data_IF_706237573932
#
_entry.id   IF_706237573932
#
_cell.length_a   1.000
_cell.length_b   1.000
_cell.length_c   1.000
_cell.angle_alpha   90.00
_cell.angle_beta   90.00
_cell.angle_gamma   90.00
#
_symmetry.space_group_name_H-M   'P 1'
#
loop_
_entity.id
_entity.type
_entity.pdbx_description
1 polymer ?
#
# COMPACT_ATOMS: atom_id res chain seq x y z
N UNK A 1 4.86 -59.77 -5.06
CA UNK A 1 5.81 -58.55 -4.21
C UNK A 1 5.22 -57.60 -4.38
N UNK A 2 4.14 -57.11 -4.28
CA UNK A 2 3.84 -55.83 -4.01
C UNK A 2 4.66 -54.72 -3.43
N UNK A 3 4.87 -53.51 -3.77
CA UNK A 3 6.00 -52.40 -3.20
C UNK A 3 4.94 -51.64 -2.84
N UNK A 4 5.18 -51.80 -1.42
CA UNK A 4 4.45 -51.04 -0.63
C UNK A 4 5.13 -49.46 -0.64
N UNK A 5 4.73 -48.34 -1.41
CA UNK A 5 4.42 -47.47 -1.66
C UNK A 5 4.61 -46.96 0.15
N UNK A 6 5.66 -46.05 0.68
CA UNK A 6 6.19 -46.14 2.12
C UNK A 6 5.16 -44.35 2.00
N UNK A 7 4.12 -43.89 2.18
CA UNK A 7 3.62 -42.61 2.45
C UNK A 7 5.14 -41.81 2.66
N UNK A 8 5.61 -40.67 1.99
CA UNK A 8 5.83 -39.94 3.07
C UNK A 8 5.26 -39.08 3.96
N UNK A 9 5.67 -38.82 5.38
CA UNK A 9 5.39 -38.64 6.49
C UNK A 9 4.47 -37.31 5.99
N UNK A 10 3.37 -37.15 6.03
CA UNK A 10 2.67 -35.71 5.69
C UNK A 10 2.96 -34.69 7.09
N UNK A 11 3.38 -33.87 6.60
CA UNK A 11 4.07 -32.54 7.17
C UNK A 11 2.58 -32.48 7.76
N UNK A 12 3.22 -31.94 9.46
CA UNK A 12 1.61 -31.86 10.08
C UNK A 12 1.38 -30.60 9.36
N UNK A 13 -0.08 -30.24 9.29
CA UNK A 13 -0.70 -29.22 8.54
C UNK A 13 -0.22 -27.66 9.76
N UNK A 14 0.09 -26.97 8.57
CA UNK A 14 0.65 -25.73 9.07
C UNK A 14 -0.51 -25.30 9.98
N UNK A 15 0.57 -25.01 10.91
CA UNK A 15 -0.18 -23.85 12.54
C UNK A 15 -0.95 -22.79 12.01
N UNK A 16 -1.19 -22.20 12.94
CA UNK A 16 -1.74 -20.74 12.83
C UNK A 16 -1.16 -19.52 13.06
N UNK A 17 -0.62 -18.66 11.56
CA UNK A 17 0.36 -17.87 12.10
C UNK A 17 -0.29 -16.43 11.83
N UNK A 18 0.16 -15.42 12.33
CA UNK A 18 -0.18 -14.03 12.23
C UNK A 18 0.87 -13.19 11.28
N UNK A 19 0.54 -12.47 10.89
CA UNK A 19 0.78 -11.42 9.77
C UNK A 19 2.14 -10.67 10.55
N UNK A 20 2.30 -10.38 11.76
CA UNK A 20 3.40 -9.86 12.43
C UNK A 20 4.61 -11.05 12.85
N UNK A 21 3.93 -11.93 13.28
CA UNK A 21 4.77 -13.13 13.58
C UNK A 21 5.50 -13.93 12.18
N UNK A 22 5.04 -13.94 11.35
CA UNK A 22 5.59 -14.30 9.75
C UNK A 22 6.48 -13.45 9.53
N UNK A 23 5.51 -12.14 9.44
CA UNK A 23 7.55 -10.77 9.26
C UNK A 23 8.48 -11.20 10.44
N UNK A 24 8.29 -11.33 11.75
CA UNK A 24 9.28 -11.59 12.42
C UNK A 24 10.37 -13.02 11.91
N UNK A 25 9.44 -13.73 11.35
CA UNK A 25 9.68 -15.27 11.34
C UNK A 25 10.94 -14.94 9.86
N UNK A 26 10.48 -14.59 8.47
CA UNK A 26 11.26 -13.75 7.10
C UNK A 26 12.18 -13.11 7.48
N UNK A 27 12.53 -12.20 8.72
CA UNK A 27 13.45 -11.30 8.89
C UNK A 27 14.37 -11.93 9.33
N UNK A 28 14.25 -13.37 10.92
CA UNK A 28 15.01 -14.19 11.07
C UNK A 28 15.55 -14.89 9.76
N UNK A 29 15.29 -15.50 9.35
CA UNK A 29 15.45 -16.60 7.86
C UNK A 29 16.26 -15.78 7.08
N UNK A 30 15.77 -14.57 6.89
CA UNK A 30 16.65 -14.02 5.73
C UNK A 30 17.87 -13.42 6.35
N UNK A 31 18.07 -13.02 7.64
CA UNK A 31 19.49 -13.14 8.36
C UNK A 31 20.36 -14.07 8.09
N UNK A 32 19.79 -15.81 8.31
CA UNK A 32 20.00 -16.54 8.15
C UNK A 32 20.87 -17.04 6.73
N UNK A 33 20.27 -16.57 5.97
CA UNK A 33 20.51 -16.84 4.10
C UNK A 33 21.42 -15.82 4.11
N UNK A 34 22.08 -15.06 4.82
CA UNK A 34 22.75 -13.89 4.87
C UNK A 34 23.99 -14.43 5.40
N UNK A 35 24.14 -15.11 6.65
CA UNK A 35 25.07 -15.60 7.27
C UNK A 35 25.75 -16.50 6.66
N UNK A 36 25.13 -17.49 6.33
CA UNK A 36 25.26 -19.13 5.28
C UNK A 36 26.07 -18.50 4.34
N UNK A 37 25.29 -17.32 3.80
CA UNK A 37 25.98 -16.48 2.01
C UNK A 37 27.66 -16.26 2.73
N UNK A 38 27.40 -15.71 3.77
CA UNK A 38 28.95 -15.45 4.65
C UNK A 38 30.02 -16.20 4.40
N UNK A 39 29.20 -17.37 5.48
CA UNK A 39 30.44 -18.49 5.64
C UNK A 39 30.80 -19.44 4.33
N UNK A 40 29.89 -19.13 3.11
CA UNK A 40 30.53 -19.64 2.01
C UNK A 40 31.34 -18.82 1.35
N UNK A 41 31.27 -17.64 1.33
CA UNK A 41 32.27 -16.78 0.39
C UNK A 41 33.66 -17.05 1.42
N UNK A 42 33.56 -16.94 3.27
CA UNK A 42 34.75 -17.16 3.89
C UNK A 42 35.41 -18.42 3.62
N UNK A 43 35.05 -19.70 3.59
CA UNK A 43 35.29 -20.89 3.40
C UNK A 43 36.11 -21.56 1.95
N UNK A 44 35.17 -20.97 0.70
CA UNK A 44 35.46 -21.17 -0.45
C UNK A 44 36.31 -19.97 -1.41
N UNK A 45 36.30 -18.88 -1.24
CA UNK A 45 36.43 -17.73 -1.55
C UNK A 45 37.62 -17.06 -0.82
N UNK A 46 37.40 -16.74 0.33
CA UNK A 46 38.37 -15.83 0.81
C UNK A 46 40.02 -17.10 0.71
N UNK A 47 41.32 -15.73 0.33
CA UNK A 47 41.72 -14.86 0.27
C UNK A 47 41.35 -14.24 -0.88
N UNK A 48 40.85 -14.80 -1.28
CA UNK A 48 40.28 -14.55 -3.09
C UNK A 48 39.51 -13.27 -3.57
N UNK A 49 39.74 -12.57 -4.49
CA UNK A 49 38.34 -11.65 -4.84
C UNK A 49 36.69 -12.44 -5.16
N UNK A 50 35.66 -12.08 -4.17
CA UNK A 50 34.49 -12.59 -4.38
C UNK A 50 34.32 -11.89 -5.80
N UNK A 51 33.58 -13.36 -6.76
CA UNK A 51 32.76 -12.96 -8.32
C UNK A 51 31.67 -12.05 -7.88
N UNK A 52 31.59 -10.84 -8.96
CA UNK A 52 30.29 -10.38 -9.26
C UNK A 52 29.32 -10.89 -8.94
N UNK A 53 28.59 -12.62 -9.57
CA UNK A 53 27.83 -13.06 -9.20
C UNK A 53 27.09 -13.25 -8.12
N UNK A 54 28.01 -13.44 -6.58
CA UNK A 54 27.91 -13.83 -5.91
C UNK A 54 27.59 -12.13 -4.93
N UNK A 55 28.96 -11.37 -5.54
CA UNK A 55 28.29 -9.80 -4.72
C UNK A 55 27.02 -9.56 -5.07
N UNK A 56 26.70 -9.71 -5.82
CA UNK A 56 25.00 -9.51 -6.71
C UNK A 56 24.19 -10.03 -5.38
N UNK A 57 24.20 -11.35 -4.56
CA UNK A 57 23.13 -11.31 -3.75
C UNK A 57 23.20 -10.39 -2.47
N UNK A 58 24.43 -9.69 -1.98
CA UNK A 58 23.79 -8.78 -0.74
C UNK A 58 23.34 -7.65 -0.92
N UNK A 59 23.31 -6.81 -2.24
CA UNK A 59 21.88 -5.76 -2.28
C UNK A 59 20.68 -6.44 -2.74
N UNK A 60 20.67 -7.63 -3.36
CA UNK A 60 19.01 -8.52 -3.31
C UNK A 60 18.41 -9.13 -1.61
N UNK A 61 19.53 -9.45 -0.82
CA UNK A 61 19.13 -9.51 0.46
C UNK A 61 18.74 -8.22 1.04
N UNK A 62 19.64 -7.55 0.54
CA UNK A 62 19.17 -5.72 1.34
C UNK A 62 18.17 -5.57 1.46
N UNK A 63 17.26 -5.32 -0.04
CA UNK A 63 16.13 -5.64 -0.69
C UNK A 63 15.03 -6.10 0.08
N UNK A 64 15.32 -7.53 0.14
CA UNK A 64 14.22 -7.75 0.80
C UNK A 64 13.83 -7.83 2.31
N UNK A 65 15.45 -7.04 2.86
CA UNK A 65 15.24 -6.85 3.85
C UNK A 65 14.54 -5.31 4.37
N UNK A 66 14.59 -4.49 3.30
CA UNK A 66 13.81 -3.43 3.65
C UNK A 66 12.37 -3.62 3.10
N UNK A 67 12.04 -4.24 2.20
CA UNK A 67 10.67 -4.39 1.99
C UNK A 67 10.05 -4.89 3.40
N UNK A 68 10.63 -6.24 4.23
CA UNK A 68 10.01 -6.82 5.24
C UNK A 68 9.68 -5.84 6.28
N UNK A 69 10.72 -4.49 6.41
CA UNK A 69 10.95 -3.96 7.32
C UNK A 69 9.47 -2.61 6.97
N UNK A 70 9.80 -2.41 5.71
CA UNK A 70 8.38 -1.16 5.71
C UNK A 70 6.87 -2.10 5.84
N UNK A 71 6.88 -3.28 5.41
CA UNK A 71 5.46 -4.11 5.55
C UNK A 71 5.24 -4.04 7.51
N UNK A 72 6.59 -4.01 7.93
CA UNK A 72 6.51 -4.51 9.91
C UNK A 72 5.95 -2.58 10.16
N UNK A 73 5.35 -1.91 9.61
CA UNK A 73 5.40 -0.15 9.95
C UNK A 73 4.24 -0.43 10.14
N UNK A 74 2.86 -1.12 9.20
CA UNK A 74 1.43 -1.63 9.20
C UNK A 74 1.22 -1.64 10.50
N UNK A 75 0.03 -1.63 10.94
CA UNK A 75 -0.41 -1.94 12.21
C UNK A 75 -1.88 -2.90 11.51
N UNK A 76 -1.64 -4.56 11.06
CA UNK A 76 -2.67 -5.20 10.61
C UNK A 76 -3.70 -5.50 11.19
N UNK A 77 -3.91 -4.91 12.52
CA UNK A 77 -4.93 -4.63 13.38
C UNK A 77 -6.00 -3.16 12.98
N UNK A 78 -5.36 -2.15 12.30
CA UNK A 78 -6.26 -0.76 12.04
C UNK A 78 -6.24 -1.42 10.57
N UNK A 79 -5.55 -1.59 9.73
CA UNK A 79 -5.45 -1.81 8.49
C UNK A 79 -7.10 -2.35 7.99
N UNK A 80 -7.59 -3.30 8.19
CA UNK A 80 -8.83 -3.65 7.67
C UNK A 80 -9.93 -2.62 8.14
N UNK A 81 -10.02 -1.96 8.72
CA UNK A 81 -11.16 -0.56 8.88
C UNK A 81 -10.60 0.50 7.75
N UNK A 82 -9.30 0.03 6.55
CA UNK A 82 -9.29 1.10 5.23
C UNK A 82 -9.22 0.42 4.02
N UNK A 83 -9.10 -0.84 4.46
CA UNK A 83 -9.10 -1.63 3.50
C UNK A 83 -9.41 -3.03 3.39
N UNK A 84 -10.43 -3.24 2.33
CA UNK A 84 -11.24 -4.73 2.46
C UNK A 84 -10.21 -5.93 1.64
N UNK A 85 -10.17 -7.25 2.55
CA UNK A 85 -9.11 -8.45 2.62
C UNK A 85 -7.79 -7.68 2.80
N UNK A 86 -7.58 -7.12 3.67
CA UNK A 86 -6.16 -6.75 4.04
C UNK A 86 -5.08 -7.75 4.08
N UNK A 87 -5.60 -9.11 4.99
CA UNK A 87 -4.69 -10.15 4.83
C UNK A 87 -4.55 -11.04 4.04
N UNK A 88 -5.59 -11.02 3.20
CA UNK A 88 -5.35 -11.58 1.80
C UNK A 88 -4.10 -10.66 0.97
N UNK A 89 -4.39 -9.75 0.78
CA UNK A 89 -3.43 -8.72 -0.01
C UNK A 89 -1.75 -9.19 0.69
N UNK A 90 -1.86 -8.96 2.40
CA UNK A 90 -0.56 -8.95 3.05
C UNK A 90 -0.09 -10.38 2.87
N UNK A 91 -0.36 -11.88 3.04
CA UNK A 91 -0.41 -12.79 2.12
C UNK A 91 0.11 -12.63 0.71
N UNK A 92 -0.44 -12.35 0.14
CA UNK A 92 0.07 -12.41 -1.32
C UNK A 92 1.70 -11.61 -0.99
N UNK A 93 1.94 -9.97 -0.61
CA UNK A 93 2.91 -9.79 -0.35
C UNK A 93 4.14 -10.75 0.17
N UNK A 94 3.92 -10.99 1.18
CA UNK A 94 4.81 -12.01 2.10
C UNK A 94 5.16 -13.20 1.65
N UNK A 95 4.06 -13.81 0.84
CA UNK A 95 4.64 -14.91 -0.18
C UNK A 95 5.20 -14.45 -1.44
N UNK A 96 5.28 -13.25 -1.95
CA UNK A 96 5.94 -12.87 -3.05
C UNK A 96 7.61 -12.66 -2.33
N UNK A 97 7.46 -12.56 -1.35
CA UNK A 97 9.08 -12.22 -0.21
C UNK A 97 9.57 -13.53 0.36
N UNK A 98 8.54 -14.49 -0.02
CA UNK A 98 9.18 -16.28 0.76
C UNK A 98 9.92 -16.26 -0.82
N UNK A 99 8.88 -16.20 -1.86
CA UNK A 99 9.51 -16.95 -3.62
C UNK A 99 10.79 -16.36 -3.80
N UNK A 100 11.07 -15.09 -3.65
CA UNK A 100 12.10 -14.08 -3.92
C UNK A 100 13.38 -14.85 -2.69
N UNK A 101 13.36 -15.21 -1.63
CA UNK A 101 13.92 -15.75 -0.34
C UNK A 101 14.34 -17.28 -0.81
N UNK A 102 13.45 -17.73 -1.59
CA UNK A 102 14.02 -19.44 -2.03
C UNK A 102 14.35 -19.05 -3.23
N UNK A 103 14.11 -18.28 -4.65
CA UNK A 103 14.88 -18.23 -5.37
C UNK A 103 16.50 -17.78 -5.16
N UNK A 104 16.78 -16.77 -3.74
CA UNK A 104 17.87 -16.23 -3.54
C UNK A 104 18.91 -17.91 -3.25
N UNK A 105 18.45 -18.44 -2.29
CA UNK A 105 18.44 -19.90 -1.58
C UNK A 105 19.13 -20.99 -2.58
N UNK A 106 18.25 -21.07 -3.93
CA UNK A 106 18.61 -21.96 -4.82
C UNK A 106 19.86 -21.18 -5.83
N UNK A 107 20.02 -20.37 -5.96
CA UNK A 107 20.33 -19.58 -6.92
C UNK A 107 22.12 -19.34 -6.19
N UNK A 108 21.96 -18.99 -4.66
CA UNK A 108 23.67 -19.27 -3.97
C UNK A 108 23.94 -20.64 -4.30
N UNK A 109 23.23 -21.26 -3.78
CA UNK A 109 23.39 -22.96 -4.19
C UNK A 109 24.18 -23.10 -4.85
N UNK A 110 23.44 -23.78 -6.42
CA UNK A 110 23.85 -23.36 -7.37
C UNK A 110 25.12 -23.13 -7.66
N UNK A 111 25.55 -21.49 -7.46
CA UNK A 111 26.74 -21.03 -8.00
C UNK A 111 27.90 -21.93 -7.06
N UNK A 112 27.56 -22.04 -5.97
CA UNK A 112 28.49 -22.67 -5.02
C UNK A 112 28.74 -24.39 -5.79
N UNK A 113 27.77 -25.58 -5.97
CA UNK A 113 27.85 -26.10 -6.30
C UNK A 113 28.76 -26.23 -7.50
N UNK A 114 28.24 -26.05 -8.48
CA UNK A 114 28.95 -25.44 -10.01
C UNK A 114 30.55 -24.91 -9.69
N UNK A 115 30.86 -23.78 -9.11
CA UNK A 115 31.94 -23.69 -9.20
C UNK A 115 32.75 -23.79 -8.02
N UNK A 116 32.55 -24.73 -7.03
CA UNK A 116 33.56 -24.44 -5.64
C UNK A 116 33.68 -25.39 -5.51
N UNK A 117 32.07 -26.50 -4.91
CA UNK A 117 32.20 -27.69 -4.43
C UNK A 117 30.85 -28.53 -4.69
N UNK A 118 30.68 -29.38 -5.31
CA UNK A 118 30.25 -30.38 -6.32
C UNK A 118 29.08 -31.36 -4.66
N UNK A 119 29.88 -31.55 -3.62
CA UNK A 119 29.36 -32.35 -2.61
C UNK A 119 29.00 -31.20 -1.62
N UNK A 120 28.49 -29.87 -2.24
CA UNK A 120 27.63 -29.15 -1.31
C UNK A 120 25.96 -29.87 -1.62
N UNK A 121 25.68 -30.31 -2.81
CA UNK A 121 24.24 -30.99 -3.06
C UNK A 121 23.94 -32.01 -2.17
N UNK A 122 25.10 -32.38 -1.98
CA UNK A 122 24.48 -33.94 -0.24
C UNK A 122 24.98 -33.69 0.58
N UNK A 123 25.52 -32.66 1.38
CA UNK A 123 25.67 -31.78 2.34
C UNK A 123 24.60 -30.78 2.56
N UNK A 124 23.63 -30.27 1.68
CA UNK A 124 22.87 -29.52 1.98
C UNK A 124 22.86 -28.38 2.77
N UNK A 125 23.78 -27.50 2.55
CA UNK A 125 23.54 -26.53 4.03
C UNK A 125 22.72 -25.82 4.06
N UNK A 126 21.84 -25.61 3.08
CA UNK A 126 20.74 -24.77 3.31
C UNK A 126 19.19 -25.54 3.46
N UNK A 127 19.04 -26.43 3.63
CA UNK A 127 18.06 -27.55 3.63
C UNK A 127 17.14 -26.80 4.83
N UNK A 128 17.49 -26.74 6.01
CA UNK A 128 16.42 -26.40 6.91
C UNK A 128 16.22 -25.10 6.83
N UNK A 129 16.77 -23.63 6.08
CA UNK A 129 16.21 -22.62 5.59
C UNK A 129 14.96 -23.02 4.60
N UNK A 130 15.39 -24.12 3.69
CA UNK A 130 14.20 -24.19 2.30
C UNK A 130 12.85 -24.96 3.25
N UNK A 131 13.17 -25.92 3.97
CA UNK A 131 12.20 -26.36 4.72
C UNK A 131 11.08 -25.32 5.22
N UNK A 132 11.82 -24.09 6.00
CA UNK A 132 11.65 -23.39 7.10
C UNK A 132 10.40 -22.57 5.87
N UNK A 133 11.26 -22.08 4.79
CA UNK A 133 10.54 -21.12 3.90
C UNK A 133 9.46 -21.67 3.49
N UNK A 134 9.20 -22.91 2.93
CA UNK A 134 7.99 -23.96 2.23
C UNK A 134 6.81 -23.92 3.71
N UNK A 135 7.43 -24.12 4.45
CA UNK A 135 6.65 -24.49 5.61
C UNK A 135 5.91 -23.03 6.43
N UNK A 136 6.16 -21.74 5.89
CA UNK A 136 5.96 -20.54 6.44
C UNK A 136 5.09 -20.34 5.12
N UNK A 137 5.33 -20.16 3.59
CA UNK A 137 4.46 -20.30 2.22
C UNK A 137 3.46 -20.83 2.78
N UNK A 138 3.11 -22.03 3.35
CA UNK A 138 1.70 -22.82 3.40
C UNK A 138 1.00 -22.30 4.77
N UNK A 139 1.71 -21.70 5.85
CA UNK A 139 1.03 -20.78 6.63
C UNK A 139 0.68 -19.56 6.04
N UNK A 140 1.35 -18.76 5.44
CA UNK A 140 0.87 -17.48 4.64
C UNK A 140 -0.26 -17.85 3.99
N UNK A 141 -0.41 -18.59 3.28
CA UNK A 141 -1.16 -19.09 2.19
C UNK A 141 -2.43 -18.84 3.11
N UNK A 142 -2.62 -19.63 4.26
CA UNK A 142 -3.98 -20.11 5.34
C UNK A 142 -4.31 -18.46 5.55
N UNK A 143 -3.24 -17.87 6.13
CA UNK A 143 -3.57 -16.29 7.06
C UNK A 143 -5.06 -16.05 6.92
N UNK A 144 -5.58 -15.78 5.49
CA UNK A 144 -6.96 -15.36 5.34
C UNK A 144 -8.14 -16.01 6.01
N UNK A 145 -7.77 -17.24 6.18
CA UNK A 145 -8.82 -17.91 6.85
C UNK A 145 -8.25 -18.56 8.15
N UNK A 146 -7.23 -19.14 8.62
CA UNK A 146 -7.16 -19.36 9.64
C UNK A 146 -7.09 -18.36 10.91
N UNK A 147 -6.45 -17.67 10.77
CA UNK A 147 -6.58 -16.24 11.33
C UNK A 147 -6.70 -14.93 10.64
N UNK A 148 -7.71 -14.60 11.02
CA UNK A 148 -8.42 -12.96 9.73
C UNK A 148 -8.32 -12.15 11.10
N UNK A 149 -7.72 -10.22 10.48
CA UNK A 149 -7.40 -9.82 11.53
C UNK A 149 -8.95 -9.12 11.82
N UNK A 150 -9.57 -9.26 10.53
CA UNK A 150 -10.85 -9.08 10.33
C UNK A 150 -12.15 -10.08 10.51
N UNK A 151 -12.67 -10.88 11.80
CA UNK A 151 -12.94 -12.38 12.12
C UNK A 151 -14.12 -12.05 11.11
N UNK A 152 -15.03 -11.13 11.51
CA UNK A 152 -16.38 -10.63 11.07
C UNK A 152 -16.58 -11.01 9.35
N UNK A 153 -15.27 -10.41 8.87
CA UNK A 153 -15.55 -10.30 6.80
C UNK A 153 -16.22 -9.41 6.97
N UNK A 154 -16.48 -8.42 7.54
CA UNK A 154 -17.51 -6.94 7.14
C UNK A 154 -16.53 -6.44 6.07
N UNK A 155 -17.03 -5.16 5.66
CA UNK A 155 -16.10 -4.12 4.67
C UNK A 155 -15.91 -3.23 5.60
N UNK A 156 -14.91 -2.78 5.22
CA UNK A 156 -14.55 -0.66 5.94
C UNK A 156 -15.47 -0.28 6.30
N UNK A 157 -16.17 -0.10 4.40
CA UNK A 157 -17.49 0.98 4.61
C UNK A 157 -18.48 0.49 5.44
N UNK A 158 -18.56 -0.60 5.94
CA UNK A 158 -19.72 -1.32 6.54
C UNK A 158 -19.47 -1.53 8.51
N UNK A 159 -18.15 -1.35 8.69
CA UNK A 159 -17.86 -1.61 9.71
C UNK A 159 -17.65 -0.50 10.76
N UNK A 160 -17.68 1.15 10.01
CA UNK A 160 -17.96 2.25 10.46
C UNK A 160 -19.06 3.17 10.30
N UNK A 161 -19.48 3.58 11.50
CA UNK A 161 -20.73 4.32 11.09
C UNK A 161 -20.37 5.77 10.75
N UNK A 162 -21.04 6.33 9.40
CA UNK A 162 -20.31 7.03 9.14
C UNK A 162 -20.05 8.82 10.61
N UNK A 163 -19.03 9.05 10.90
CA UNK A 163 -18.34 9.91 11.81
C UNK A 163 -17.95 11.28 11.56
N UNK A 164 -18.11 12.46 11.60
CA UNK A 164 -17.50 13.80 12.07
C UNK A 164 -16.01 13.26 12.58
N UNK A 165 -14.48 13.74 11.23
CA UNK A 165 -13.29 13.37 11.35
C UNK A 165 -12.81 11.64 11.36
N UNK A 166 -13.52 10.57 11.11
CA UNK A 166 -13.45 9.51 10.64
C UNK A 166 -13.69 9.34 9.24
N UNK A 167 -13.22 8.59 8.28
CA UNK A 167 -12.42 8.35 7.05
C UNK A 167 -14.11 7.84 6.65
N UNK A 168 -14.78 8.73 5.58
CA UNK A 168 -16.39 8.10 4.69
C UNK A 168 -16.26 7.40 4.65
N UNK A 169 -17.50 6.61 4.67
CA UNK A 169 -17.85 5.22 3.89
C UNK A 169 -17.61 5.48 2.53
N UNK A 170 -17.70 6.37 1.66
CA UNK A 170 -17.49 6.69 0.51
C UNK A 170 -16.02 6.91 0.09
N UNK A 171 -15.10 7.24 0.94
CA UNK A 171 -13.98 7.48 1.14
C UNK A 171 -13.32 5.67 1.19
N UNK A 172 -13.75 4.96 1.85
CA UNK A 172 -13.46 3.69 2.14
C UNK A 172 -14.24 2.81 0.42
N UNK A 173 -15.45 3.24 0.30
CA UNK A 173 -15.57 2.26 -0.82
C UNK A 173 -15.05 2.70 -1.87
N UNK A 174 -14.27 4.02 -2.64
CA UNK A 174 -13.63 4.38 -3.55
C UNK A 174 -11.83 3.27 -3.35
N UNK A 175 -11.07 3.51 -2.21
CA UNK A 175 -10.32 2.63 -1.75
C UNK A 175 -9.85 1.20 -2.28
N UNK A 176 -11.53 0.46 -1.76
CA UNK A 176 -11.92 -0.68 -1.67
C UNK A 176 -12.30 -1.22 -3.46
N UNK A 177 -12.18 -0.13 -4.07
CA UNK A 177 -13.03 -0.68 -6.07
C UNK A 177 -14.37 -0.17 -6.07
N UNK A 178 -14.97 -0.04 -4.85
CA UNK A 178 -16.64 -0.15 -4.97
C UNK A 178 -17.02 1.41 -4.98
N UNK A 179 -16.52 2.12 -5.75
CA UNK A 179 -17.07 3.32 -6.39
C UNK A 179 -18.71 3.76 -6.40
N UNK A 180 -19.36 4.41 -5.43
CA UNK A 180 -20.79 4.61 -6.02
C UNK A 180 -21.11 6.49 -5.91
N UNK A 181 -19.97 6.95 -6.27
CA UNK A 181 -19.88 8.35 -5.89
C UNK A 181 -20.53 9.04 -7.67
N UNK A 182 -21.06 10.32 -7.67
CA UNK A 182 -22.09 10.79 -8.60
C UNK A 182 -21.08 11.89 -9.14
N UNK A 183 -20.81 11.58 -10.85
CA UNK A 183 -19.90 12.47 -11.62
C UNK A 183 -20.97 13.79 -12.07
N UNK A 184 -20.58 14.70 -12.21
CA UNK A 184 -21.00 15.87 -12.45
C UNK A 184 -20.49 16.71 -13.19
N UNK A 185 -21.18 17.47 -14.23
CA UNK A 185 -19.91 18.09 -15.01
C UNK A 185 -19.59 19.82 -14.76
N UNK A 186 -18.39 20.41 -14.54
CA UNK A 186 -18.52 21.64 -14.13
C UNK A 186 -18.19 22.29 -15.19
N UNK A 187 -19.17 23.13 -14.80
CA UNK A 187 -19.52 24.64 -15.83
C UNK A 187 -18.26 25.58 -15.63
N UNK A 188 -18.16 25.80 -17.22
CA UNK A 188 -16.64 26.95 -17.15
C UNK A 188 -17.11 28.33 -16.43
N UNK A 189 -18.01 28.65 -16.41
CA UNK A 189 -18.66 29.98 -15.19
C UNK A 189 -17.85 29.28 -13.62
N UNK A 190 -17.64 27.76 -13.80
CA UNK A 190 -17.58 28.06 -12.28
C UNK A 190 -15.63 27.31 -12.27
N UNK A 191 -14.86 27.07 -13.12
CA UNK A 191 -13.90 26.98 -12.95
C UNK A 191 -12.96 28.49 -12.59
N UNK A 192 -11.87 28.29 -11.90
CA UNK A 192 -10.67 29.24 -11.72
C UNK A 192 -9.49 29.47 -12.79
N UNK A 193 -8.67 30.78 -13.10
CA UNK A 193 -8.47 30.82 -14.09
C UNK A 193 -7.29 29.88 -14.63
N UNK A 194 -6.84 29.54 -13.56
CA UNK A 194 -5.48 28.20 -14.08
C UNK A 194 -6.24 26.96 -14.70
N UNK A 195 -7.61 26.84 -14.51
CA UNK A 195 -7.94 25.90 -14.78
C UNK A 195 -8.98 25.68 -16.15
N UNK A 196 -9.25 27.12 -16.29
CA UNK A 196 -9.53 27.71 -18.02
C UNK A 196 -8.26 27.75 -18.76
N UNK A 197 -7.42 28.18 -17.94
CA UNK A 197 -6.06 27.97 -19.18
C UNK A 197 -5.66 26.56 -19.53
N UNK A 198 -6.08 25.65 -18.37
CA UNK A 198 -5.82 24.09 -18.63
C UNK A 198 -6.63 23.42 -19.36
N UNK A 199 -7.84 23.87 -19.56
CA UNK A 199 -8.55 23.82 -20.61
C UNK A 199 -8.83 24.43 -21.48
N UNK A 200 -8.45 25.16 -22.31
CA UNK A 200 -7.97 25.94 -23.35
C UNK A 200 -6.57 25.37 -23.80
N UNK A 201 -6.05 24.86 -23.11
CA UNK A 201 -4.35 24.22 -23.65
C UNK A 201 -4.60 22.65 -23.95
N UNK A 202 -5.41 21.89 -23.10
CA UNK A 202 -5.24 20.79 -23.40
C UNK A 202 -6.55 19.64 -23.84
N UNK A 203 -7.71 20.58 -23.89
CA UNK A 203 -9.12 20.27 -24.46
C UNK A 203 -9.76 20.09 -22.97
N UNK A 204 -10.54 19.24 -23.58
CA UNK A 204 -11.42 17.93 -22.35
C UNK A 204 -12.66 18.73 -21.99
N UNK A 205 -13.21 18.29 -20.31
CA UNK A 205 -13.44 18.89 -19.22
C UNK A 205 -13.31 18.88 -18.15
N UNK A 206 -13.94 19.47 -17.02
CA UNK A 206 -13.97 19.08 -15.38
C UNK A 206 -14.94 18.15 -15.22
N UNK A 207 -15.12 17.46 -14.60
CA UNK A 207 -15.88 17.06 -13.80
C UNK A 207 -16.03 17.28 -12.09
N UNK A 208 -16.95 16.80 -11.48
CA UNK A 208 -17.18 16.91 -9.87
C UNK A 208 -17.37 15.10 -9.94
N UNK A 209 -16.20 14.29 -8.89
CA UNK A 209 -16.89 13.49 -8.27
C UNK A 209 -17.58 13.76 -6.78
N UNK A 210 -18.60 13.51 -6.27
CA UNK A 210 -19.35 14.11 -5.00
C UNK A 210 -19.66 12.67 -4.60
N UNK A 211 -19.23 12.74 -3.46
CA UNK A 211 -19.63 11.51 -2.31
C UNK A 211 -20.72 10.96 -2.17
N UNK A 212 -21.32 9.98 -2.16
CA UNK A 212 -22.87 9.57 -2.00
C UNK A 212 -23.40 9.57 -0.67
N UNK A 213 -22.44 9.49 0.01
CA UNK A 213 -22.25 9.02 2.12
C UNK A 213 -22.42 10.87 2.74
N UNK A 214 -21.69 11.59 1.76
CA UNK A 214 -21.49 13.17 2.67
C UNK A 214 -21.25 14.58 1.40
N UNK A 215 -21.05 15.44 2.39
CA UNK A 215 -20.53 16.93 1.47
C UNK A 215 -19.23 16.81 0.42
N UNK A 216 -18.51 15.66 0.49
CA UNK A 216 -17.38 15.69 -0.20
C UNK A 216 -17.20 15.89 -1.63
N UNK A 217 -16.94 16.80 -1.96
CA UNK A 217 -16.56 16.51 -3.83
C UNK A 217 -15.21 16.77 -4.26
N UNK A 218 -15.01 16.06 -4.90
CA UNK A 218 -13.45 16.59 -5.57
C UNK A 218 -13.84 16.58 -6.72
N UNK A 219 -12.66 17.78 -7.65
CA UNK A 219 -12.66 18.32 -8.77
C UNK A 219 -11.66 17.49 -9.70
N UNK A 220 -12.21 16.91 -10.80
CA UNK A 220 -11.02 16.96 -11.82
C UNK A 220 -10.81 16.54 -13.26
N UNK A 221 -9.89 16.72 -14.17
CA UNK A 221 -9.92 17.27 -15.35
C UNK A 221 -10.02 15.99 -16.12
N UNK A 222 -10.31 15.91 -17.47
CA UNK A 222 -10.49 14.68 -18.10
C UNK A 222 -10.29 15.42 -19.49
N UNK A 223 -9.12 14.59 -20.53
CA UNK A 223 -9.17 14.57 -21.58
C UNK A 223 -10.09 14.08 -22.99
N UNK A 224 -10.36 12.63 -22.42
CA UNK A 224 -11.17 12.33 -23.39
C UNK A 224 -12.54 11.20 -22.35
N UNK A 225 -13.65 10.34 -23.11
CA UNK A 225 -14.42 9.81 -22.51
C UNK A 225 -13.88 8.46 -21.66
N UNK A 226 -12.55 7.65 -22.34
CA UNK A 226 -12.24 7.16 -21.62
C UNK A 226 -11.41 6.72 -19.79
N UNK A 227 -10.81 8.64 -19.79
CA UNK A 227 -10.38 8.70 -18.34
C UNK A 227 -11.65 9.58 -17.14
N UNK A 228 -13.22 9.47 -18.48
CA UNK A 228 -14.04 10.31 -17.03
C UNK A 228 -14.54 9.65 -15.68
N UNK A 229 -14.09 8.22 -15.54
CA UNK A 229 -13.83 7.56 -14.17
C UNK A 229 -12.47 8.25 -13.09
N UNK A 230 -13.08 8.82 -11.82
CA UNK A 230 -11.98 9.15 -11.34
C UNK A 230 -10.80 8.25 -10.76
N UNK A 231 -10.90 6.90 -11.09
CA UNK A 231 -9.64 6.09 -11.27
C UNK A 231 -9.38 5.67 -12.04
N UNK A 232 -9.41 6.02 -13.26
CA UNK A 232 -8.59 6.25 -14.70
C UNK A 232 -8.56 7.57 -14.89
N UNK A 233 -8.56 8.82 -14.61
CA UNK A 233 -7.72 10.10 -14.91
C UNK A 233 -6.69 10.32 -15.25
N UNK A 234 -6.32 10.41 -16.30
CA UNK A 234 -4.28 10.82 -16.38
C UNK A 234 -4.17 12.50 -15.56
N UNK A 235 -5.05 12.99 -15.03
CA UNK A 235 -5.19 14.45 -14.42
C UNK A 235 -3.90 14.22 -12.96
N UNK A 236 -2.60 14.60 -13.30
CA UNK A 236 -1.94 15.04 -12.07
C UNK A 236 -1.62 16.28 -11.51
N UNK A 237 -1.99 15.65 -9.93
CA UNK A 237 -1.97 17.20 -9.08
C UNK A 237 -0.81 17.45 -8.76
N UNK A 238 -0.26 18.92 -8.43
CA UNK A 238 1.37 18.95 -7.79
C UNK A 238 1.05 20.47 -6.98
N UNK A 239 2.03 20.73 -6.31
CA UNK A 239 1.74 22.19 -5.74
C UNK A 239 3.25 22.79 -5.91
N UNK A 240 3.17 23.92 -5.88
CA UNK A 240 4.24 24.88 -5.72
C UNK A 240 5.32 24.37 -4.59
N UNK A 241 6.76 24.07 -4.58
CA UNK A 241 7.92 23.56 -3.74
C UNK A 241 7.03 22.54 -3.12
N UNK A 242 6.43 21.22 -3.42
CA UNK A 242 6.39 19.97 -2.79
C UNK A 242 6.55 19.00 -4.07
N UNK A 243 7.47 18.01 -3.47
CA UNK A 243 8.33 16.99 -4.22
C UNK A 243 7.38 15.57 -4.22
N UNK A 244 5.74 16.18 -4.66
CA UNK A 244 4.45 15.21 -4.75
C UNK A 244 3.68 15.49 -5.64
N UNK A 245 3.65 14.15 -6.60
CA UNK A 245 2.62 14.40 -7.42
C UNK A 245 1.60 13.01 -6.79
N UNK A 246 0.11 13.15 -6.86
CA UNK A 246 -0.58 12.87 -6.69
C UNK A 246 -2.34 13.00 -7.75
N UNK A 247 -3.15 12.00 -7.74
CA UNK A 247 -4.42 11.41 -8.65
C UNK A 247 -5.43 12.39 -7.79
N UNK A 248 -6.46 12.90 -8.19
CA UNK A 248 -7.63 13.27 -7.76
C UNK A 248 -8.55 12.37 -7.11
N UNK A 249 -8.15 11.32 -7.30
CA UNK A 249 -8.51 9.73 -6.96
C UNK A 249 -8.47 9.48 -5.60
N UNK A 250 -6.58 10.16 -5.38
CA UNK A 250 -6.32 9.78 -3.62
C UNK A 250 -7.07 11.11 -2.88
N UNK A 251 -7.07 12.16 -3.18
CA UNK A 251 -7.88 12.82 -2.29
C UNK A 251 -9.32 12.33 -1.99
N UNK A 252 -10.14 12.13 -2.87
CA UNK A 252 -11.28 11.32 -2.96
C UNK A 252 -11.03 9.84 -1.90
N UNK A 253 -9.83 8.79 -1.59
CA UNK A 253 -9.77 8.17 -0.78
C UNK A 253 -9.18 8.75 0.62
N UNK A 254 -9.21 9.40 0.68
CA UNK A 254 -8.62 10.04 1.64
C UNK A 254 -9.34 11.05 2.39
N UNK A 255 -10.71 11.07 1.96
CA UNK A 255 -11.50 12.48 2.45
C UNK A 255 -12.15 12.09 4.00
N UNK A 256 -12.77 12.54 4.81
CA UNK A 256 -12.87 12.36 6.23
C UNK A 256 -14.51 12.61 6.04
N UNK A 257 -15.75 12.45 6.47
CA UNK A 257 -16.53 12.39 6.72
C UNK A 257 -16.99 13.99 6.59
N UNK A 258 -17.88 14.19 6.25
CA UNK A 258 -18.01 15.78 6.45
C UNK A 258 -20.22 15.92 6.24
N UNK A 259 -20.43 16.69 7.12
CA UNK A 259 -21.98 16.23 7.28
C UNK A 259 -22.68 17.26 5.71
N UNK A 260 -23.28 16.75 5.25
CA UNK A 260 -24.28 17.52 4.48
C UNK A 260 -24.62 18.75 5.56
N UNK A 261 -24.39 19.43 4.56
CA UNK A 261 -25.30 20.92 5.17
C UNK A 261 -26.70 21.01 4.72
N UNK A 262 -27.32 20.67 6.02
CA UNK A 262 -29.00 20.61 6.24
C UNK A 262 -28.80 21.59 4.97
N UNK A 263 -30.11 21.62 3.98
CA UNK A 263 -30.70 22.79 3.83
C UNK A 263 -31.11 23.48 4.77
N UNK A 264 -30.91 24.67 5.41
CA UNK A 264 -31.28 25.42 6.19
C UNK A 264 -32.94 26.15 5.35
N UNK A 265 -33.41 25.53 5.90
CA UNK A 265 -34.92 26.00 5.87
C UNK A 265 -35.10 27.29 5.99
N UNK A 266 -35.02 28.10 5.06
CA UNK A 266 -35.39 30.13 5.34
C UNK A 266 -36.84 29.98 5.79
N UNK A 267 -36.91 29.64 6.84
CA UNK A 267 -37.84 29.91 7.63
C UNK A 267 -37.28 31.63 8.68
N UNK A 268 -38.15 32.32 8.06
CA UNK A 268 -37.65 33.68 9.03
C UNK A 268 -37.48 33.98 9.77
N UNK A 269 -37.06 34.88 9.95
CA UNK A 269 -36.85 35.57 12.04
C UNK A 269 -35.86 35.20 12.86
N UNK A 270 -35.06 36.07 12.62
CA UNK A 270 -33.85 35.77 13.59
C UNK A 270 -32.78 36.23 14.19
N UNK A 271 -32.62 37.98 14.32
CA UNK A 271 -31.01 38.27 14.36
C UNK A 271 -29.99 37.63 15.54
N UNK A 272 -28.94 36.83 15.06
CA UNK A 272 -27.76 36.71 15.87
C UNK A 272 -26.85 37.07 15.06
N UNK A 273 -26.27 37.95 14.95
CA UNK A 273 -24.00 38.40 14.48
C UNK A 273 -23.48 37.25 15.24
N UNK A 274 -23.56 35.92 15.32
CA UNK A 274 -22.76 35.60 15.03
C UNK A 274 -22.22 35.27 13.76
N UNK A 275 -20.86 35.75 13.72
CA UNK A 275 -19.41 35.83 13.05
C UNK A 275 -19.32 34.50 13.67
N UNK A 276 -19.57 33.39 12.58
CA UNK A 276 -19.83 31.79 13.16
C UNK A 276 -18.44 31.51 12.57
N UNK A 277 -17.45 31.34 13.20
CA UNK A 277 -15.68 30.74 13.10
C UNK A 277 -16.70 29.57 13.05
N UNK A 278 -15.92 29.75 11.16
CA UNK A 278 -15.45 29.16 10.60
C UNK A 278 -14.22 27.78 10.56
N UNK A 279 -14.80 27.01 11.76
CA UNK A 279 -14.52 25.12 12.17
C UNK A 279 -14.73 24.92 10.77
N UNK A 280 -13.06 25.00 10.33
CA UNK A 280 -12.61 24.49 8.94
C UNK A 280 -12.89 22.72 9.26
N UNK A 281 -14.04 22.28 8.85
CA UNK A 281 -13.60 20.62 9.12
C UNK A 281 -12.93 20.43 8.85
N UNK A 282 -12.30 19.01 9.13
CA UNK A 282 -11.04 18.37 8.78
C UNK A 282 -11.47 17.93 7.62
N UNK A 283 -10.84 18.13 6.41
CA UNK A 283 -11.46 16.82 5.38
C UNK A 283 -10.62 16.04 4.52
N UNK A 284 -9.37 15.95 5.09
CA UNK A 284 -8.37 14.98 4.44
C UNK A 284 -7.90 14.41 5.77
N UNK A 285 -7.88 12.91 5.78
CA UNK A 285 -6.65 11.98 7.09
C UNK A 285 -5.97 11.33 6.15
N UNK A 286 -4.70 11.40 6.58
CA UNK A 286 -3.99 10.55 6.11
C UNK A 286 -3.73 8.86 6.27
N UNK A 287 -4.08 8.47 5.21
CA UNK A 287 -4.45 7.13 5.26
C UNK A 287 -3.25 6.16 5.32
N UNK A 288 -1.94 6.90 5.57
CA UNK A 288 -0.66 6.32 5.58
C UNK A 288 -0.52 5.97 6.83
N UNK A 289 -0.29 6.97 7.97
CA UNK A 289 -0.63 7.50 9.66
C UNK A 289 -1.33 6.23 10.20
N UNK A 290 -2.87 6.03 9.67
CA UNK A 290 -3.78 5.36 9.95
C UNK A 290 -2.93 4.03 9.78
N UNK A 291 -2.88 3.38 9.05
CA UNK A 291 -2.15 2.10 8.22
C UNK A 291 -0.80 2.00 9.30
N UNK A 292 -0.63 2.77 9.76
CA UNK A 292 0.59 2.58 11.29
C UNK A 292 0.22 2.59 12.38
N UNK A 293 -1.40 2.91 12.85
CA UNK A 293 -1.59 2.83 14.03
C UNK A 293 -1.78 4.02 14.52
N UNK A 294 -1.70 5.44 13.75
CA UNK A 294 -1.80 6.34 14.35
C UNK A 294 -3.56 7.49 14.39
N UNK A 295 -3.69 7.82 15.48
CA UNK A 295 -5.24 8.48 15.23
C UNK A 295 -5.01 9.97 14.22
N UNK A 296 -6.07 10.12 13.91
CA UNK A 296 -5.92 11.15 13.17
C UNK A 296 -6.46 12.81 13.76
N UNK A 297 -5.34 12.82 14.13
CA UNK A 297 -5.51 14.26 14.67
C UNK A 297 -5.16 15.59 14.10
N UNK A 298 -6.14 16.65 14.33
CA UNK A 298 -5.93 17.86 13.12
C UNK A 298 -4.32 18.54 13.32
N UNK A 299 -4.27 18.99 12.41
CA UNK A 299 -2.86 19.64 12.06
C UNK A 299 -1.57 18.21 12.41
N UNK A 300 -2.02 17.13 12.77
CA UNK A 300 -0.68 16.40 12.20
C UNK A 300 -1.09 15.04 11.44
N UNK A 301 -1.91 14.81 11.71
CA UNK A 301 -2.46 13.13 10.37
C UNK A 301 -4.10 13.53 9.77
N UNK A 302 -4.25 14.70 9.82
CA UNK A 302 -6.12 14.81 9.30
C UNK A 302 -5.76 16.24 9.17
N UNK A 303 -6.16 16.85 7.58
CA UNK A 303 -6.02 18.29 7.50
C UNK A 303 -6.96 19.05 6.91
N UNK A 304 -7.47 20.58 6.61
CA UNK A 304 -8.55 20.88 6.30
C UNK A 304 -8.62 21.22 4.78
N UNK A 305 -6.92 21.26 4.10
CA UNK A 305 -6.80 21.66 2.86
C UNK A 305 -5.47 20.51 1.76
N UNK A 306 -6.59 20.27 0.79
CA UNK A 306 -5.26 19.46 -0.01
C UNK A 306 -4.00 19.99 -0.09
N UNK A 307 -3.51 20.60 0.30
CA UNK A 307 -1.86 21.18 0.19
C UNK A 307 -1.42 21.37 1.58
N UNK A 308 -2.11 21.12 2.57
CA UNK A 308 -1.56 21.05 4.56
C UNK A 308 -1.69 19.18 4.11
N UNK A 309 -2.32 18.57 3.97
CA UNK A 309 -2.23 17.11 3.46
C UNK A 309 -1.42 16.72 2.87
N UNK A 310 -1.35 17.54 1.48
CA UNK A 310 0.26 17.04 0.38
C UNK A 310 1.87 17.37 1.08
N UNK A 311 1.79 18.50 1.69
CA UNK A 311 2.94 18.92 2.37
C UNK A 311 3.32 17.70 3.68
N UNK A 312 2.41 17.51 5.02
CA UNK A 312 2.62 16.24 5.38
C UNK A 312 2.89 14.86 4.93
N UNK A 313 2.32 14.81 3.42
CA UNK A 313 2.70 13.46 2.57
C UNK A 313 4.25 13.33 2.40
N UNK A 314 4.77 14.75 1.89
CA UNK A 314 5.74 15.28 1.14
C UNK A 314 6.79 14.89 2.15
N UNK A 315 6.61 15.68 3.40
CA UNK A 315 7.69 15.42 4.97
C UNK A 315 8.31 14.40 5.18
N UNK A 316 6.48 13.58 5.90
CA UNK A 316 6.43 12.29 6.64
C UNK A 316 6.21 11.01 6.08
N UNK A 317 6.19 11.24 4.78
CA UNK A 317 6.51 9.65 4.18
C UNK A 317 7.22 9.49 2.85
N UNK A 318 7.89 10.75 2.74
CA UNK A 318 9.20 10.42 2.02
C UNK A 318 10.35 9.61 2.13
N UNK A 319 10.86 9.34 3.58
CA UNK A 319 11.85 8.88 3.96
C UNK A 319 12.10 8.28 5.22
N UNK A 320 11.37 6.89 5.53
CA UNK A 320 10.79 5.91 4.65
C UNK A 320 9.72 6.40 4.06
N UNK A 321 9.71 5.48 2.51
CA UNK A 321 8.34 5.14 1.77
C UNK A 321 7.47 4.73 2.23
N UNK A 322 5.94 4.66 2.42
CA UNK A 322 4.71 3.18 2.74
C UNK A 322 4.86 2.20 1.94
N UNK A 323 4.93 1.37 2.94
CA UNK A 323 5.05 0.08 1.92
C UNK A 323 4.20 0.16 0.63
N UNK A 324 4.82 -0.86 -0.09
CA UNK A 324 3.94 -0.89 -1.65
C UNK A 324 2.65 -1.15 -2.02
N UNK A 325 2.57 -2.11 -0.76
CA UNK A 325 1.20 -2.59 -0.36
C UNK A 325 0.32 -1.40 -0.68
N UNK A 326 0.26 -0.16 0.00
CA UNK A 326 -0.33 0.97 0.49
C UNK A 326 -0.43 1.95 -0.46
N UNK A 327 0.98 2.50 -1.33
CA UNK A 327 1.25 3.16 -2.16
C UNK A 327 0.77 2.37 -3.56
N UNK A 328 0.19 1.33 -3.83
CA UNK A 328 -0.48 0.63 -5.08
C UNK A 328 -2.27 0.60 -4.46
N UNK A 329 -2.30 0.57 -3.24
CA UNK A 329 -3.61 0.90 -3.24
C UNK A 329 -4.16 1.96 -3.08
N UNK A 330 -3.61 2.65 -2.32
CA UNK A 330 -4.14 4.24 -2.73
C UNK A 330 -3.97 5.31 -3.88
N UNK A 331 -3.34 4.44 -4.51
CA UNK A 331 -2.49 5.17 -6.12
C UNK A 331 -2.03 6.32 -6.07
N UNK A 332 -0.87 6.53 -5.37
CA UNK A 332 0.20 7.15 -4.64
C UNK A 332 1.30 7.27 -5.60
N UNK A 333 1.95 8.23 -6.15
CA UNK A 333 2.93 8.00 -6.55
C UNK A 333 4.16 8.75 -5.68
N UNK A 334 5.72 7.94 -5.50
CA UNK A 334 7.08 8.60 -4.97
C UNK A 334 7.75 8.27 -5.95
N UNK A 335 8.25 9.77 -6.84
CA UNK A 335 9.22 9.65 -7.33
C UNK A 335 9.62 9.37 -8.47
N UNK A 336 9.29 9.92 -9.35
CA UNK A 336 10.72 9.94 -10.49
C UNK A 336 10.59 9.50 -11.96
N UNK A 337 9.13 8.64 -12.18
CA UNK A 337 8.43 8.17 -13.02
C UNK A 337 7.37 8.47 -13.39
N UNK A 338 7.33 9.45 -14.06
CA UNK A 338 5.93 9.38 -15.25
C UNK A 338 5.88 8.91 -15.88
N UNK A 339 4.44 8.53 -16.13
CA UNK A 339 3.79 6.92 -16.30
C UNK A 339 3.63 7.20 -18.12
N UNK A 340 4.30 6.11 -19.08
CA UNK A 340 3.83 6.05 -20.51
C UNK A 340 3.08 4.77 -19.82
N UNK A 341 1.96 5.24 -20.54
CA UNK A 341 0.77 3.96 -20.55
C UNK A 341 -0.23 3.64 -18.96
N UNK A 342 -0.53 4.56 -18.50
CA UNK A 342 -1.92 4.33 -17.27
C UNK A 342 -1.10 3.59 -16.16
N UNK A 343 0.01 2.81 -16.59
CA UNK A 343 0.53 2.19 -15.13
C UNK A 343 1.22 2.78 -13.84
N UNK A 344 0.80 2.98 -12.81
CA UNK A 344 1.93 3.59 -11.47
C UNK A 344 2.91 2.53 -11.15
N UNK A 345 4.06 2.11 -12.01
CA UNK A 345 5.04 1.13 -11.71
C UNK A 345 6.08 1.86 -10.82
N UNK A 346 5.59 2.05 -9.43
CA UNK A 346 7.12 1.81 -8.20
C UNK A 346 8.06 0.83 -8.91
N UNK A 347 8.69 1.31 -9.44
CA UNK A 347 9.84 0.87 -10.06
C UNK A 347 10.75 0.14 -8.75
N UNK A 348 10.33 -0.95 -8.12
CA UNK A 348 11.63 -1.45 -7.40
C UNK A 348 12.53 -2.08 -7.95
N UNK A 349 13.42 -1.49 -8.83
CA UNK A 349 14.60 -1.62 -9.54
C UNK A 349 15.80 -1.68 -8.22
#
# INVERSE_FOLDING_TARGET
MTAIVMDDPMQPPPGPITVKQALKDLQATLNQIRRKLRTLIDWYIIPHVVPDSIKAYDPRLQILQLRLRSLSTIDFQQLPYIIDGSDAVAAQYLGELVEQMQHSVRGIQTIFVEHYDRDLLDRRPFAMIWETLLYRQDQIRQLPVLNPSNPSRRMPEDMQPAELGNFCPGALGISNRRDRGRISFVEKKELNEENRRKLKAFGGAYLNWQCPDCAYKVRYHVTNSTTSNIHTTDEVREHADLLIQYRSSFLAKCHLFLPQSEKVSISSNGSSTTRRESHAHIKYGCVFCFATGEELVRGYTAFTTARDFAEHIAHEHRNPLPPSLLIHRFSVAAEGKTVIGGRWDLNFS
#
